data_IF_889603837073
#
_entry.id   IF_889603837073
#
_cell.length_a   1.000
_cell.length_b   1.000
_cell.length_c   1.000
_cell.angle_alpha   90.00
_cell.angle_beta   90.00
_cell.angle_gamma   90.00
#
_symmetry.space_group_name_H-M   'P 1'
#
loop_
_entity.id
_entity.type
_entity.pdbx_description
1 polymer ?
#
# COMPACT_ATOMS: atom_id res chain seq x y z
N UNK A 1 -13.57 12.14 1.88
CA UNK A 1 -13.64 10.50 2.86
C UNK A 1 -12.77 10.83 3.81
N UNK A 2 -12.78 10.10 5.35
CA UNK A 2 -11.72 10.09 6.26
C UNK A 2 -10.91 8.55 6.06
N UNK A 3 -10.06 8.39 6.90
CA UNK A 3 -9.22 6.89 6.23
C UNK A 3 -10.11 5.68 7.16
N UNK A 4 -10.96 6.14 8.05
CA UNK A 4 -11.88 5.45 8.60
C UNK A 4 -13.14 4.97 7.49
N UNK A 5 -13.39 5.65 6.29
CA UNK A 5 -14.69 5.21 5.76
C UNK A 5 -13.63 4.69 4.62
N UNK A 6 -12.88 5.19 4.10
CA UNK A 6 -11.91 4.59 3.01
C UNK A 6 -11.46 3.30 3.17
N UNK A 7 -11.04 2.45 4.53
CA UNK A 7 -10.68 1.39 4.93
C UNK A 7 -11.61 0.45 4.59
N UNK A 8 -13.16 1.22 4.88
CA UNK A 8 -14.30 0.33 5.37
C UNK A 8 -14.77 0.19 3.78
N UNK A 9 -14.56 0.99 3.30
CA UNK A 9 -15.38 0.76 1.70
C UNK A 9 -14.26 -0.08 0.60
N UNK A 10 -12.85 -0.37 1.47
CA UNK A 10 -12.31 -1.30 0.95
C UNK A 10 -12.85 -2.80 1.30
N UNK A 11 -12.65 -2.64 2.39
CA UNK A 11 -13.70 -3.88 3.22
C UNK A 11 -14.35 -4.57 2.52
N UNK A 12 -15.81 -3.73 2.48
CA UNK A 12 -17.11 -3.70 1.51
C UNK A 12 -16.37 -4.20 0.64
N UNK A 13 -15.76 -3.75 -0.70
CA UNK A 13 -15.42 -3.97 -1.70
C UNK A 13 -15.06 -5.35 -2.11
N UNK A 14 -14.41 -5.64 -0.99
CA UNK A 14 -13.52 -7.10 -1.24
C UNK A 14 -14.43 -8.26 -0.12
N UNK A 15 -15.53 -8.03 -0.13
CA UNK A 15 -16.42 -8.61 0.88
C UNK A 15 -17.48 -9.19 -0.74
N UNK A 16 -17.12 -8.35 -1.15
CA UNK A 16 -17.98 -8.63 -2.74
C UNK A 16 -17.64 -9.89 -3.33
N UNK A 17 -16.40 -10.58 -3.18
CA UNK A 17 -15.81 -11.64 -3.88
C UNK A 17 -15.65 -12.56 -3.48
N UNK A 18 -15.79 -13.62 -3.50
CA UNK A 18 -16.13 -14.93 -2.52
C UNK A 18 -15.00 -15.51 -2.59
N UNK A 19 -14.38 -15.46 -3.70
CA UNK A 19 -12.91 -16.52 -3.98
C UNK A 19 -12.02 -15.40 -3.99
N UNK A 20 -10.76 -16.37 -3.75
CA UNK A 20 -9.40 -15.32 -3.22
C UNK A 20 -8.89 -15.17 -5.02
N UNK A 21 -9.14 -15.73 -5.93
CA UNK A 21 -8.62 -15.15 -7.13
C UNK A 21 -8.87 -14.02 -7.52
N UNK A 22 -10.57 -14.59 -7.36
CA UNK A 22 -11.08 -12.81 -7.77
C UNK A 22 -10.39 -11.42 -6.78
N UNK A 23 -10.19 -12.22 -5.56
CA UNK A 23 -9.24 -10.70 -5.16
C UNK A 23 -8.43 -10.46 -5.42
N UNK A 24 -7.68 -11.25 -5.89
CA UNK A 24 -6.23 -11.56 -6.38
C UNK A 24 -6.16 -10.64 -7.97
N UNK A 25 -7.23 -10.98 -8.58
CA UNK A 25 -7.70 -10.11 -9.81
C UNK A 25 -7.79 -8.46 -9.34
N UNK A 26 -8.75 -8.23 -8.68
CA UNK A 26 -9.02 -7.34 -8.46
C UNK A 26 -7.64 -6.34 -8.02
N UNK A 27 -6.96 -6.83 -6.75
CA UNK A 27 -5.24 -6.56 -6.68
C UNK A 27 -4.70 -5.92 -8.02
N UNK A 28 -4.69 -6.95 -8.52
CA UNK A 28 -3.24 -6.56 -9.82
C UNK A 28 -3.73 -5.66 -10.69
N UNK A 29 -5.60 -5.19 -11.04
CA UNK A 29 -6.35 -4.39 -11.32
C UNK A 29 -5.63 -2.93 -10.87
N UNK A 30 -6.27 -2.76 -9.44
CA UNK A 30 -5.53 -1.22 -8.77
C UNK A 30 -4.17 -1.39 -8.85
N UNK A 31 -2.89 -2.07 -9.11
CA UNK A 31 -1.52 -2.20 -9.67
C UNK A 31 -1.75 -1.40 -10.94
N UNK A 32 -2.85 -1.99 -12.05
CA UNK A 32 -2.56 -0.84 -13.09
C UNK A 32 -2.63 0.84 -13.48
N UNK A 33 -3.25 1.06 -12.22
CA UNK A 33 -3.46 2.66 -11.86
C UNK A 33 -2.51 3.31 -11.67
N UNK A 34 -1.35 2.87 -10.99
CA UNK A 34 -0.02 3.35 -10.79
C UNK A 34 0.67 3.77 -12.00
N UNK A 35 0.83 5.18 -12.50
CA UNK A 35 1.13 5.25 -13.81
C UNK A 35 2.00 6.65 -13.06
N UNK A 36 3.15 6.91 -13.91
CA UNK A 36 3.53 7.98 -13.79
C UNK A 36 4.90 8.02 -12.55
N UNK A 37 5.37 7.13 -12.13
CA UNK A 37 6.25 6.89 -11.17
C UNK A 37 7.73 7.47 -12.01
N UNK A 38 8.56 8.25 -11.54
CA UNK A 38 9.35 8.73 -12.47
C UNK A 38 10.57 7.77 -12.83
N UNK A 39 11.42 7.28 -13.61
CA UNK A 39 12.26 6.71 -14.06
C UNK A 39 13.91 6.70 -12.76
N UNK A 40 13.79 8.12 -12.86
CA UNK A 40 14.80 8.65 -12.10
C UNK A 40 14.72 8.05 -10.44
N UNK A 41 13.72 8.34 -10.22
CA UNK A 41 13.27 7.93 -8.23
C UNK A 41 13.35 6.25 -8.72
N UNK A 42 13.50 5.98 -9.58
CA UNK A 42 14.17 4.60 -9.26
C UNK A 42 15.12 4.10 -8.77
N UNK A 43 15.97 4.64 -7.39
CA UNK A 43 17.04 4.28 -6.97
C UNK A 43 16.96 3.30 -5.88
N UNK A 44 18.36 2.83 -5.58
CA UNK A 44 18.12 2.41 -3.95
C UNK A 44 17.76 2.67 -2.98
N UNK A 45 17.57 3.60 -2.76
CA UNK A 45 17.33 4.60 -1.43
C UNK A 45 15.83 4.42 -1.52
N UNK A 46 15.06 4.29 -2.53
CA UNK A 46 13.60 4.08 -2.54
C UNK A 46 13.08 3.42 -2.40
N UNK A 47 13.81 1.99 -2.28
CA UNK A 47 13.50 0.55 -2.22
C UNK A 47 12.86 0.29 -1.00
N UNK A 48 12.17 -0.60 -0.79
CA UNK A 48 11.63 -1.17 0.86
C UNK A 48 12.30 -2.18 0.79
N UNK A 49 12.84 -2.22 1.68
CA UNK A 49 14.09 -3.41 2.02
C UNK A 49 12.92 -4.40 2.84
N UNK A 50 12.83 -5.77 2.31
CA UNK A 50 12.59 -7.06 3.36
C UNK A 50 11.08 -6.77 1.59
N UNK A 51 10.90 -6.97 1.10
CA UNK A 51 10.76 -6.79 -0.49
C UNK A 51 11.53 -7.99 -1.57
N UNK A 52 10.65 -8.86 -2.28
CA UNK A 52 11.28 -10.16 -2.76
C UNK A 52 11.91 -9.46 -3.95
N UNK A 53 10.51 -8.90 -4.71
CA UNK A 53 10.43 -7.64 -5.94
C UNK A 53 11.10 -6.65 -5.71
N UNK A 54 11.28 -5.86 -6.35
CA UNK A 54 11.89 -3.91 -6.50
C UNK A 54 10.58 -3.38 -6.15
N UNK A 55 10.45 -2.79 -4.82
CA UNK A 55 9.10 -2.03 -4.64
C UNK A 55 9.67 -0.52 -4.47
N UNK A 56 9.41 0.65 -5.21
CA UNK A 56 9.92 2.03 -5.07
C UNK A 56 8.75 2.86 -4.45
N UNK A 57 9.02 3.47 -3.12
CA UNK A 57 8.10 4.07 -2.48
C UNK A 57 9.05 5.47 -2.00
N UNK A 58 7.90 7.01 -2.84
CA UNK A 58 8.71 7.77 -2.89
C UNK A 58 7.29 8.78 -1.96
N UNK A 59 7.87 10.12 -1.86
CA UNK A 59 6.82 10.73 -0.87
C UNK A 59 6.98 12.46 -0.90
N UNK A 60 5.68 12.95 -0.59
CA UNK A 60 6.27 14.30 -0.63
C UNK A 60 5.17 14.92 0.60
N UNK A 61 5.61 16.27 1.19
CA UNK A 61 4.90 17.14 2.09
C UNK A 61 4.22 17.80 1.83
N UNK A 62 2.63 17.91 1.37
CA UNK A 62 1.59 19.43 0.52
C UNK A 62 0.46 19.58 1.60
N UNK A 63 0.74 20.45 1.88
CA UNK A 63 -0.49 21.07 2.77
C UNK A 63 -0.64 20.45 4.76
N UNK A 64 0.37 19.99 5.16
CA UNK A 64 0.14 18.66 5.81
C UNK A 64 0.27 17.19 5.59
N UNK A 65 -0.47 16.87 4.62
CA UNK A 65 -0.66 15.59 4.00
C UNK A 65 0.58 14.98 3.59
N UNK A 66 0.76 13.96 3.89
CA UNK A 66 2.17 12.86 3.19
C UNK A 66 1.22 12.15 1.84
N UNK A 67 1.77 12.85 0.60
CA UNK A 67 1.49 11.77 -0.77
C UNK A 67 2.40 11.43 -1.18
N UNK A 68 2.10 9.65 -1.12
CA UNK A 68 2.92 8.47 -1.63
C UNK A 68 2.74 8.19 -3.33
N UNK A 69 3.62 7.73 -3.76
CA UNK A 69 3.55 7.67 -4.68
C UNK A 69 5.02 6.63 -5.08
N UNK A 70 4.50 4.94 -6.05
CA UNK A 70 5.19 4.17 -5.86
C UNK A 70 4.93 3.04 -7.03
N UNK A 71 5.80 2.45 -7.32
CA UNK A 71 6.37 1.68 -8.17
C UNK A 71 6.86 0.28 -8.15
N UNK A 72 6.12 -1.24 -8.81
CA UNK A 72 7.11 -2.10 -8.33
C UNK A 72 7.22 -3.25 -10.19
N UNK A 73 8.25 -4.11 -10.08
CA UNK A 73 8.47 -4.77 -11.52
C UNK A 73 7.47 -6.15 -10.87
N UNK A 74 7.22 -6.40 -9.71
CA UNK A 74 5.76 -7.27 -10.03
C UNK A 74 4.49 -6.82 -10.12
N UNK A 75 3.70 -7.89 -10.57
CA UNK A 75 2.40 -7.05 -10.75
C UNK A 75 1.50 -7.26 -9.96
N UNK A 76 1.21 -8.41 -9.03
CA UNK A 76 1.00 -8.65 -7.53
C UNK A 76 1.68 -7.62 -6.58
N UNK A 77 2.85 -7.28 -6.41
CA UNK A 77 3.39 -6.60 -5.79
C UNK A 77 3.03 -4.92 -6.02
N UNK A 78 3.06 -4.54 -7.08
CA UNK A 78 2.42 -3.11 -7.57
C UNK A 78 0.83 -3.25 -6.99
N UNK A 79 0.15 -4.21 -7.38
CA UNK A 79 -1.50 -4.05 -6.27
C UNK A 79 -1.16 -4.19 -4.94
N UNK A 80 -0.74 -4.46 -4.46
CA UNK A 80 -0.41 -4.60 -2.68
C UNK A 80 -0.22 -2.97 -2.68
N UNK A 81 0.88 -2.69 -3.17
CA UNK A 81 1.24 -1.11 -2.90
C UNK A 81 0.39 -0.15 -3.06
N UNK A 82 -0.26 -0.07 -4.98
CA UNK A 82 -1.60 0.91 -4.83
C UNK A 82 -2.39 0.60 -4.05
N UNK A 83 -2.99 -0.77 -3.13
CA UNK A 83 -3.67 -0.52 -2.21
C UNK A 83 -3.23 0.32 -1.00
N UNK A 84 -2.05 0.00 -0.40
CA UNK A 84 -2.09 0.79 0.41
C UNK A 84 -1.73 2.02 0.35
N UNK A 85 -0.86 2.46 -0.78
CA UNK A 85 -0.95 3.93 -0.65
C UNK A 85 -2.14 4.74 -1.37
N UNK A 86 -3.13 4.20 -1.96
CA UNK A 86 -4.48 4.71 -2.34
C UNK A 86 -5.52 4.91 -0.95
N UNK A 87 -4.89 3.99 0.43
CA UNK A 87 -5.53 4.48 1.13
C UNK A 87 -5.00 5.58 2.10
N UNK A 88 -3.94 5.70 2.19
CA UNK A 88 -2.79 6.32 3.25
C UNK A 88 -2.34 7.38 2.53
N UNK A 89 -2.05 7.63 1.31
CA UNK A 89 -2.33 9.31 0.65
C UNK A 89 -3.12 9.68 0.35
N UNK A 90 -2.48 11.13 1.20
CA UNK A 90 -3.48 12.67 1.03
C UNK A 90 -4.02 12.39 2.74
N UNK A 91 -3.49 11.53 3.60
CA UNK A 91 -3.18 12.08 4.88
C UNK A 91 -2.73 12.48 5.72
N UNK A 92 -2.79 12.87 7.00
CA UNK A 92 -1.90 13.81 7.38
C UNK A 92 -1.04 12.67 8.58
N UNK A 93 0.15 12.77 8.20
CA UNK A 93 0.78 11.61 9.44
C UNK A 93 0.35 11.26 10.78
N UNK A 94 -0.23 12.33 11.34
CA UNK A 94 -1.32 11.66 12.91
C UNK A 94 -2.37 11.04 12.36
N UNK A 95 -3.06 10.62 11.19
CA UNK A 95 -4.24 10.18 10.93
C UNK A 95 -3.16 8.35 10.35
N UNK A 96 -2.36 8.77 9.95
CA UNK A 96 -1.67 7.39 9.07
C UNK A 96 -1.49 6.80 10.69
N UNK A 97 -0.74 7.00 11.56
CA UNK A 97 -0.19 6.70 12.73
C UNK A 97 -1.28 6.29 13.84
N UNK A 98 -2.67 6.83 13.15
CA UNK A 98 -3.84 6.41 14.11
C UNK A 98 -4.29 4.73 13.82
N UNK A 99 -4.17 4.62 12.40
CA UNK A 99 -4.80 3.40 11.83
C UNK A 99 -3.80 2.42 12.38
N UNK A 100 -4.46 0.49 12.35
CA UNK A 100 -4.00 -0.17 13.07
C UNK A 100 -3.45 -1.08 12.02
N UNK A 101 -3.58 -0.60 10.50
CA UNK A 101 -3.76 -1.18 9.52
C UNK A 101 -4.57 -2.17 8.95
N UNK A 102 -5.20 -3.01 10.46
CA UNK A 102 -5.84 -4.23 10.13
C UNK A 102 -7.10 -4.47 9.07
N UNK A 103 -7.30 -3.39 8.50
CA UNK A 103 -7.56 -3.56 6.84
C UNK A 103 -7.47 -4.42 6.42
N UNK A 104 -5.89 -4.89 6.08
CA UNK A 104 -5.14 -6.14 5.21
C UNK A 104 -5.63 -7.14 5.73
N UNK A 105 -6.09 -7.22 7.52
CA UNK A 105 -6.18 -8.79 8.00
C UNK A 105 -7.77 -8.82 7.48
N UNK A 106 -8.45 -7.79 7.60
CA UNK A 106 -9.93 -7.78 7.29
C UNK A 106 -10.53 -8.51 5.64
N UNK A 107 -9.49 -8.37 5.18
CA UNK A 107 -9.55 -8.47 3.44
C UNK A 107 -8.81 -9.89 3.27
N UNK A 108 -8.59 -10.37 4.24
CA UNK A 108 -7.85 -11.88 3.84
C UNK A 108 -6.78 -11.54 3.23
N UNK A 109 -5.98 -10.32 3.26
CA UNK A 109 -4.79 -9.94 2.61
C UNK A 109 -3.49 -11.09 2.87
N UNK A 110 -3.17 -11.03 4.89
CA UNK A 110 -1.76 -11.39 5.00
C UNK A 110 -2.10 -13.25 4.59
N UNK A 111 -3.20 -13.34 5.38
CA UNK A 111 -2.86 -15.30 5.02
C UNK A 111 -3.33 -15.72 4.02
N UNK A 112 -3.40 -14.90 2.72
CA UNK A 112 -3.37 -15.79 1.47
C UNK A 112 -2.66 -15.15 0.66
N UNK A 113 -1.70 -14.62 1.10
CA UNK A 113 -0.44 -14.38 0.27
C UNK A 113 0.97 -15.28 0.75
N UNK A 114 1.58 -15.88 -0.14
CA UNK A 114 2.78 -16.25 0.43
C UNK A 114 3.72 -16.13 1.23
N UNK A 115 4.52 -16.66 2.35
CA UNK A 115 5.43 -16.07 2.94
C UNK A 115 6.34 -15.00 2.91
N UNK A 116 6.60 -14.87 1.54
CA UNK A 116 7.62 -14.12 1.15
C UNK A 116 6.75 -12.67 0.96
N UNK A 117 5.59 -12.64 0.04
CA UNK A 117 4.84 -11.64 -0.26
C UNK A 117 4.24 -10.87 1.26
N UNK A 118 4.09 -11.59 2.20
CA UNK A 118 3.20 -11.79 3.48
C UNK A 118 4.17 -10.68 4.12
N UNK A 119 5.78 -10.96 4.22
CA UNK A 119 6.49 -10.39 4.80
C UNK A 119 7.08 -9.31 4.04
N UNK A 120 6.64 -9.37 2.65
CA UNK A 120 6.83 -7.55 1.74
C UNK A 120 5.78 -6.71 1.78
N UNK A 121 4.49 -6.99 2.80
CA UNK A 121 3.59 -6.74 2.97
C UNK A 121 3.67 -5.87 4.44
N UNK A 122 4.43 -6.42 5.50
CA UNK A 122 4.79 -6.15 6.87
C UNK A 122 5.54 -4.80 6.66
N UNK A 123 6.86 -5.32 5.47
CA UNK A 123 7.66 -4.13 5.17
C UNK A 123 7.34 -3.14 4.55
N UNK A 124 6.16 -3.03 3.48
CA UNK A 124 5.23 -2.23 3.31
C UNK A 124 4.89 -1.22 4.44
N UNK A 125 3.97 -1.41 5.42
CA UNK A 125 2.96 -1.15 6.18
C UNK A 125 4.32 -0.29 7.03
N UNK A 126 5.37 -1.10 7.75
CA UNK A 126 6.48 -0.45 8.02
C UNK A 126 6.91 0.94 7.39
N UNK A 127 7.36 0.40 6.41
CA UNK A 127 7.85 2.13 5.97
C UNK A 127 7.04 3.43 5.80
N UNK A 128 5.78 3.04 5.26
CA UNK A 128 4.15 3.90 5.17
C UNK A 128 4.34 4.55 6.73
N UNK A 129 4.24 3.93 8.07
CA UNK A 129 4.72 4.58 9.14
C UNK A 129 5.84 4.96 9.92
N UNK A 130 6.94 4.74 9.19
CA UNK A 130 8.40 5.31 9.44
C UNK A 130 8.22 6.88 8.91
N UNK A 131 7.73 6.63 7.89
CA UNK A 131 7.62 7.93 6.59
C UNK A 131 6.41 8.95 7.61
N UNK A 132 5.20 8.62 7.82
CA UNK A 132 4.49 9.22 9.26
C UNK A 132 5.18 9.66 9.76
N UNK A 133 6.05 8.54 10.83
CA UNK A 133 6.48 8.93 12.16
C UNK A 133 7.73 10.09 12.19
N UNK A 134 8.37 10.44 11.20
CA UNK A 134 9.39 11.37 11.06
C UNK A 134 8.82 12.82 10.37
N UNK A 135 7.75 12.79 9.78
CA UNK A 135 7.04 14.06 9.55
C UNK A 135 5.43 14.25 10.36
N UNK A 136 5.76 13.61 11.62
CA UNK A 136 4.34 14.26 12.85
C UNK A 136 4.67 15.16 13.35
#
# INVERSE_FOLDING_TARGET
MTLIEAENAIIEEFSMYEEWLDKYEYIIELGKSLTGYPESEKTDDKLIKGCQSRVWLNYKIEEGKVIFNADSDAIITKGIISLLIGLYSGRTPQEILSSDFSVVEKIGLRENLSPTRANGLVSMIAKIKEIAKVNA
#
